data_IF_580668028566
#
_entry.id   IF_580668028566
#
_cell.length_a   1.000
_cell.length_b   1.000
_cell.length_c   1.000
_cell.angle_alpha   90.00
_cell.angle_beta   90.00
_cell.angle_gamma   90.00
#
_symmetry.space_group_name_H-M   'P 1'
#
loop_
_entity.id
_entity.type
_entity.pdbx_description
1 polymer ?
#
# COMPACT_ATOMS: atom_id res chain seq x y z
N UNK A 1 -22.97 -32.06 -12.88
CA UNK A 1 -24.37 -31.57 -13.74
C UNK A 1 -23.87 -30.18 -14.54
N UNK A 2 -23.25 -30.37 -15.50
CA UNK A 2 -22.37 -28.96 -16.39
C UNK A 2 -22.97 -29.59 -17.71
N UNK A 3 -24.40 -29.47 -18.37
CA UNK A 3 -24.81 -29.00 -19.41
C UNK A 3 -26.00 -28.59 -19.55
N UNK A 4 -26.06 -26.99 -19.59
CA UNK A 4 -27.07 -26.55 -19.83
C UNK A 4 -27.51 -24.99 -20.02
N UNK A 5 -26.51 -24.80 -20.89
CA UNK A 5 -26.26 -23.39 -21.56
C UNK A 5 -26.18 -23.09 -23.09
N UNK A 6 -25.97 -23.91 -23.87
CA UNK A 6 -26.34 -23.97 -25.07
C UNK A 6 -27.57 -24.90 -25.71
N UNK A 7 -28.67 -24.33 -25.91
CA UNK A 7 -29.55 -24.28 -27.13
C UNK A 7 -30.71 -23.01 -27.51
N UNK A 8 -30.75 -22.28 -28.29
CA UNK A 8 -31.93 -21.47 -28.63
C UNK A 8 -31.95 -20.64 -29.14
N UNK A 9 -31.65 -19.88 -30.22
CA UNK A 9 -32.66 -18.82 -31.03
C UNK A 9 -32.62 -17.70 -30.66
N UNK A 10 -32.15 -16.71 -31.82
CA UNK A 10 -32.22 -15.98 -32.16
C UNK A 10 -33.27 -14.61 -31.49
N UNK A 11 -32.84 -13.39 -31.01
CA UNK A 11 -33.14 -12.17 -30.12
C UNK A 11 -33.64 -12.45 -29.07
N UNK A 12 -33.43 -11.17 -28.07
CA UNK A 12 -33.53 -11.15 -26.83
C UNK A 12 -31.96 -10.73 -26.25
N UNK A 13 -31.31 -9.53 -26.25
CA UNK A 13 -30.41 -9.08 -25.63
C UNK A 13 -30.91 -9.33 -23.96
N UNK A 14 -31.59 -10.33 -23.32
CA UNK A 14 -32.75 -9.99 -22.42
C UNK A 14 -32.35 -11.03 -21.55
N UNK A 15 -31.57 -12.22 -21.91
CA UNK A 15 -31.27 -13.34 -21.00
C UNK A 15 -30.52 -12.43 -19.51
N UNK A 16 -29.50 -11.95 -19.75
CA UNK A 16 -28.44 -11.75 -19.13
C UNK A 16 -29.51 -9.99 -18.19
N UNK A 17 -30.01 -9.49 -19.05
CA UNK A 17 -31.00 -8.47 -17.60
C UNK A 17 -31.49 -9.32 -16.60
N UNK A 18 -31.87 -10.17 -17.15
CA UNK A 18 -32.56 -11.44 -15.73
C UNK A 18 -31.93 -11.65 -15.18
N UNK A 19 -30.47 -11.94 -15.35
CA UNK A 19 -29.75 -12.55 -14.38
C UNK A 19 -29.28 -11.74 -13.67
N UNK A 20 -29.23 -10.11 -13.87
CA UNK A 20 -28.76 -9.41 -13.24
C UNK A 20 -29.91 -8.72 -11.78
N UNK A 21 -31.34 -8.86 -12.84
CA UNK A 21 -31.94 -8.34 -11.48
C UNK A 21 -32.03 -9.80 -10.55
N UNK A 22 -32.19 -10.83 -10.94
CA UNK A 22 -32.17 -11.73 -10.32
C UNK A 22 -30.75 -11.66 -9.38
N UNK A 23 -29.58 -11.41 -9.28
CA UNK A 23 -28.59 -11.40 -8.73
C UNK A 23 -28.76 -10.31 -7.83
N UNK A 24 -29.06 -8.70 -7.72
CA UNK A 24 -29.76 -8.08 -7.51
C UNK A 24 -30.69 -8.30 -6.25
N UNK A 25 -31.90 -9.00 -6.70
CA UNK A 25 -32.98 -9.25 -5.91
C UNK A 25 -32.20 -10.73 -4.99
N UNK A 26 -31.40 -11.04 -5.17
CA UNK A 26 -30.40 -12.57 -4.24
C UNK A 26 -29.96 -11.40 -2.86
N UNK A 27 -29.43 -11.12 -3.64
CA UNK A 27 -28.32 -9.75 -2.57
C UNK A 27 -29.54 -9.15 -1.16
N UNK A 28 -30.72 -8.43 -2.05
CA UNK A 28 -31.18 -8.53 -1.26
C UNK A 28 -32.26 -9.09 -0.19
N UNK A 29 -32.36 -10.33 -1.02
CA UNK A 29 -33.29 -11.24 0.34
C UNK A 29 -31.92 -11.74 0.78
N UNK A 30 -30.58 -11.81 0.57
CA UNK A 30 -29.66 -12.71 1.30
C UNK A 30 -29.52 -11.29 2.72
N UNK A 31 -29.46 -10.36 2.68
CA UNK A 31 -29.52 -9.08 3.39
C UNK A 31 -30.33 -8.84 4.71
N UNK A 32 -31.56 -9.00 3.91
CA UNK A 32 -33.11 -9.10 5.18
C UNK A 32 -32.85 -10.40 5.70
N UNK A 33 -33.05 -11.53 5.22
CA UNK A 33 -32.76 -12.74 5.80
C UNK A 33 -31.09 -13.33 6.54
N UNK A 34 -30.66 -12.25 6.93
CA UNK A 34 -28.91 -12.43 7.43
C UNK A 34 -28.90 -13.49 8.92
N UNK A 35 -30.37 -13.57 9.53
CA UNK A 35 -29.85 -15.05 10.46
C UNK A 35 -30.08 -16.30 9.58
N UNK A 36 -30.65 -16.07 8.59
CA UNK A 36 -30.44 -17.60 8.16
C UNK A 36 -29.53 -18.05 6.93
N UNK A 37 -28.18 -17.09 7.15
CA UNK A 37 -27.55 -17.00 5.39
C UNK A 37 -26.79 -18.27 5.93
N UNK A 38 -26.65 -18.98 6.91
CA UNK A 38 -25.30 -19.74 7.36
C UNK A 38 -26.31 -21.22 6.18
N UNK A 39 -27.76 -21.48 6.25
CA UNK A 39 -28.57 -22.30 5.57
C UNK A 39 -28.32 -22.28 3.60
N UNK A 40 -28.35 -20.63 3.69
CA UNK A 40 -28.15 -20.16 2.46
C UNK A 40 -26.75 -20.36 1.77
N UNK A 41 -25.88 -20.10 2.31
CA UNK A 41 -24.41 -19.55 1.43
C UNK A 41 -24.07 -20.15 0.57
N UNK A 42 -24.31 -21.76 0.84
CA UNK A 42 -23.30 -23.15 0.66
C UNK A 42 -23.75 -22.44 -1.37
N UNK A 43 -25.29 -22.79 -1.46
CA UNK A 43 -25.52 -22.14 -2.98
C UNK A 43 -25.79 -21.43 -3.39
N UNK A 44 -25.50 -19.97 -2.39
CA UNK A 44 -25.01 -18.81 -3.44
C UNK A 44 -23.90 -18.28 -3.60
N UNK A 45 -22.64 -19.03 -2.80
CA UNK A 45 -21.56 -19.32 -2.65
C UNK A 45 -21.05 -19.91 -4.41
N UNK A 46 -21.21 -21.30 -4.57
CA UNK A 46 -21.66 -21.81 -5.77
C UNK A 46 -21.83 -20.90 -7.03
N UNK A 47 -22.72 -20.14 -6.83
CA UNK A 47 -23.59 -19.20 -7.98
C UNK A 47 -22.49 -18.31 -8.16
N UNK A 48 -22.41 -17.92 -7.01
CA UNK A 48 -20.74 -16.55 -6.94
C UNK A 48 -19.84 -16.94 -8.07
N UNK A 49 -19.19 -18.17 -7.40
CA UNK A 49 -18.21 -19.10 -7.66
C UNK A 49 -18.12 -18.97 -9.29
N UNK A 50 -19.32 -19.95 -9.36
CA UNK A 50 -19.59 -20.20 -11.18
C UNK A 50 -19.53 -19.27 -12.03
N UNK A 51 -19.96 -17.95 -11.66
CA UNK A 51 -20.11 -16.31 -12.33
C UNK A 51 -18.78 -15.89 -12.51
N UNK A 52 -17.72 -15.81 -10.91
CA UNK A 52 -16.28 -15.53 -11.42
C UNK A 52 -15.23 -16.72 -11.26
N UNK A 53 -15.59 -18.02 -12.02
CA UNK A 53 -14.47 -18.96 -12.81
C UNK A 53 -14.84 -19.00 -14.04
N UNK A 54 -15.78 -18.42 -14.70
CA UNK A 54 -16.29 -18.39 -15.91
C UNK A 54 -16.37 -16.57 -16.45
N UNK A 55 -15.69 -15.87 -15.59
CA UNK A 55 -15.97 -14.48 -15.92
C UNK A 55 -15.65 -13.97 -17.12
N UNK A 56 -14.51 -14.85 -17.96
CA UNK A 56 -14.92 -14.84 -19.29
C UNK A 56 -15.78 -14.93 -20.77
N UNK A 57 -16.79 -15.74 -20.02
CA UNK A 57 -17.55 -16.42 -21.06
C UNK A 57 -19.37 -15.56 -20.50
N UNK A 58 -19.25 -14.70 -19.18
CA UNK A 58 -19.91 -14.47 -18.70
C UNK A 58 -19.98 -13.02 -19.04
N UNK A 59 -21.63 -12.32 -19.46
CA UNK A 59 -21.47 -10.75 -19.58
C UNK A 59 -21.08 -9.93 -18.38
N UNK A 60 -19.80 -9.06 -18.90
CA UNK A 60 -19.28 -8.29 -17.97
C UNK A 60 -20.01 -7.18 -17.04
N UNK A 61 -20.96 -6.95 -17.43
CA UNK A 61 -21.90 -6.67 -16.24
C UNK A 61 -22.79 -7.34 -15.10
N UNK A 62 -22.74 -8.62 -15.62
CA UNK A 62 -23.09 -9.39 -14.60
C UNK A 62 -22.28 -9.99 -13.74
N UNK A 63 -20.45 -10.05 -14.15
CA UNK A 63 -19.56 -10.25 -13.25
C UNK A 63 -19.05 -8.79 -12.47
N UNK A 64 -19.37 -7.35 -12.78
CA UNK A 64 -19.42 -6.71 -12.32
C UNK A 64 -20.48 -6.32 -10.93
N UNK A 65 -21.42 -6.61 -11.21
CA UNK A 65 -22.91 -7.04 -10.45
C UNK A 65 -22.31 -7.99 -9.19
N UNK A 66 -21.95 -8.95 -9.56
CA UNK A 66 -21.40 -10.44 -8.76
C UNK A 66 -20.43 -9.54 -8.04
N UNK A 67 -19.14 -8.89 -8.14
CA UNK A 67 -18.24 -8.50 -7.60
C UNK A 67 -18.37 -7.22 -6.21
N UNK A 68 -19.82 -6.98 -7.03
CA UNK A 68 -20.10 -5.88 -6.02
C UNK A 68 -21.59 -5.75 -4.49
N UNK A 69 -22.07 -6.71 -5.34
CA UNK A 69 -22.46 -7.95 -4.42
C UNK A 69 -22.11 -8.51 -3.17
N UNK A 70 -21.12 -9.26 -3.90
CA UNK A 70 -20.33 -10.08 -2.93
C UNK A 70 -19.39 -9.01 -1.96
N UNK A 71 -18.67 -8.18 -2.41
CA UNK A 71 -18.05 -7.22 -1.46
C UNK A 71 -18.98 -6.67 -0.22
N UNK A 72 -19.98 -6.04 -1.21
CA UNK A 72 -21.02 -5.21 0.23
C UNK A 72 -21.65 -6.75 0.78
N UNK A 73 -22.24 -7.87 0.80
CA UNK A 73 -22.34 -8.35 1.45
C UNK A 73 -21.35 -8.97 2.73
N UNK A 74 -20.06 -9.11 1.88
CA UNK A 74 -18.66 -9.09 3.15
C UNK A 74 -18.79 -7.75 4.06
N UNK A 75 -18.68 -6.55 3.35
CA UNK A 75 -18.89 -5.28 4.32
C UNK A 75 -20.25 -5.51 5.36
N UNK A 76 -20.82 -5.95 4.98
CA UNK A 76 -22.19 -5.86 5.79
C UNK A 76 -22.34 -6.92 7.08
N UNK A 77 -22.01 -8.05 6.55
CA UNK A 77 -22.42 -9.58 7.37
C UNK A 77 -21.29 -9.48 8.58
N UNK A 78 -19.89 -9.29 7.79
CA UNK A 78 -18.77 -9.48 8.49
C UNK A 78 -18.39 -9.00 10.10
N UNK A 79 -19.29 -8.16 10.50
CA UNK A 79 -19.32 -7.29 11.64
C UNK A 79 -20.42 -7.73 12.73
N UNK A 80 -21.46 -8.25 11.58
CA UNK A 80 -22.85 -9.26 12.57
C UNK A 80 -22.91 -10.39 13.23
N UNK A 81 -21.94 -11.24 12.00
CA UNK A 81 -21.86 -12.77 12.27
C UNK A 81 -20.57 -13.62 11.66
N UNK A 82 -20.00 -13.58 13.33
CA UNK A 82 -18.97 -14.07 13.32
C UNK A 82 -19.12 -15.88 12.82
N UNK A 83 -19.72 -16.43 12.94
CA UNK A 83 -20.14 -17.82 12.26
C UNK A 83 -19.72 -18.25 10.83
N UNK A 84 -20.41 -16.95 10.27
CA UNK A 84 -20.12 -17.28 8.55
C UNK A 84 -19.15 -16.70 8.54
N UNK A 85 -18.08 -15.94 9.26
CA UNK A 85 -17.23 -14.51 8.72
C UNK A 85 -16.22 -15.42 7.54
N UNK A 86 -15.52 -17.20 7.86
CA UNK A 86 -14.83 -17.89 7.50
C UNK A 86 -15.36 -18.04 6.18
N UNK A 87 -16.45 -18.72 5.88
CA UNK A 87 -17.63 -18.18 4.53
C UNK A 87 -17.46 -17.36 3.98
N UNK A 88 -17.79 -16.14 3.98
CA UNK A 88 -17.91 -14.80 3.32
C UNK A 88 -15.97 -14.39 2.85
N UNK A 89 -15.14 -14.41 3.93
CA UNK A 89 -13.79 -14.55 3.83
C UNK A 89 -13.02 -15.48 2.27
N UNK A 90 -13.82 -16.51 2.31
CA UNK A 90 -13.95 -17.53 1.13
C UNK A 90 -14.56 -16.84 -0.42
N UNK A 91 -15.92 -15.58 -0.04
CA UNK A 91 -16.21 -15.16 -0.91
C UNK A 91 -15.56 -13.93 -1.54
N UNK A 92 -14.38 -13.31 -0.73
CA UNK A 92 -13.53 -12.35 -1.28
C UNK A 92 -12.24 -12.68 -2.48
N UNK A 93 -11.98 -14.45 -1.72
CA UNK A 93 -10.86 -15.10 -2.49
C UNK A 93 -11.53 -15.52 -3.84
N UNK A 94 -13.24 -15.75 -3.66
CA UNK A 94 -13.23 -16.10 -5.12
C UNK A 94 -13.26 -14.79 -5.78
N UNK A 95 -13.74 -13.64 -5.59
CA UNK A 95 -13.48 -12.27 -6.39
C UNK A 95 -12.23 -12.10 -6.66
N UNK A 96 -11.12 -12.79 -6.03
CA UNK A 96 -10.03 -13.09 -6.44
C UNK A 96 -9.75 -13.48 -7.36
N UNK A 97 -10.10 -14.30 -8.07
CA UNK A 97 -10.58 -15.91 -8.58
C UNK A 97 -10.66 -15.07 -10.43
N UNK A 98 -11.55 -14.11 -10.33
CA UNK A 98 -12.03 -13.01 -11.51
C UNK A 98 -10.97 -13.15 -13.04
N UNK A 99 -11.10 -13.34 -13.70
CA UNK A 99 -9.84 -13.28 -14.62
C UNK A 99 -8.68 -12.31 -15.14
N UNK A 100 -7.84 -12.25 -14.68
CA UNK A 100 -7.06 -10.57 -14.47
C UNK A 100 -7.84 -9.85 -15.89
N UNK A 101 -7.97 -9.95 -17.49
CA UNK A 101 -8.57 -9.09 -18.26
C UNK A 101 -9.87 -8.56 -17.71
N UNK A 102 -10.67 -8.99 -17.18
CA UNK A 102 -11.89 -8.87 -17.05
C UNK A 102 -11.97 -8.31 -15.94
N UNK A 103 -11.17 -8.84 -15.22
CA UNK A 103 -11.16 -7.48 -13.51
C UNK A 103 -10.39 -6.07 -14.17
N UNK A 104 -9.29 -5.89 -15.10
CA UNK A 104 -9.02 -4.67 -15.58
C UNK A 104 -10.00 -3.86 -16.16
N UNK A 105 -10.89 -4.18 -17.23
CA UNK A 105 -11.76 -3.89 -17.69
C UNK A 105 -12.65 -3.10 -16.60
N UNK A 106 -13.61 -3.50 -15.87
CA UNK A 106 -14.05 -3.35 -14.18
C UNK A 106 -13.08 -2.62 -13.16
N UNK A 107 -12.16 -2.41 -13.61
CA UNK A 107 -11.50 -1.99 -12.39
C UNK A 107 -11.18 -0.21 -11.30
N UNK A 108 -12.07 0.58 -11.88
CA UNK A 108 -12.41 1.76 -11.07
C UNK A 108 -13.98 1.22 -10.44
N UNK A 109 -14.60 0.08 -10.61
CA UNK A 109 -15.82 -0.75 -9.19
C UNK A 109 -14.97 -1.68 -8.52
N UNK A 110 -13.73 -2.36 -8.50
CA UNK A 110 -13.45 -3.24 -7.85
C UNK A 110 -12.46 -1.86 -6.88
N UNK A 111 -11.69 -0.96 -7.09
CA UNK A 111 -10.95 -0.33 -6.71
C UNK A 111 -11.54 0.50 -5.39
N UNK A 112 -13.16 1.01 -6.14
CA UNK A 112 -14.62 1.37 -5.21
C UNK A 112 -14.73 0.36 -3.81
N UNK A 113 -15.18 -0.84 -4.49
CA UNK A 113 -15.79 -1.74 -3.29
C UNK A 113 -14.48 -2.47 -2.61
N UNK A 114 -13.22 -2.37 -2.77
CA UNK A 114 -11.82 -2.93 -1.86
C UNK A 114 -11.93 -1.74 -0.90
N UNK A 115 -12.20 -0.40 -1.14
CA UNK A 115 -11.99 0.40 -0.53
C UNK A 115 -13.20 0.75 0.33
N UNK A 116 -14.21 0.31 0.15
CA UNK A 116 -15.37 -0.05 1.16
C UNK A 116 -15.45 -0.72 1.97
N UNK A 117 -15.12 -1.81 1.45
CA UNK A 117 -14.70 -3.22 2.21
C UNK A 117 -13.81 -3.11 3.21
N UNK A 118 -12.38 -2.57 2.73
CA UNK A 118 -11.07 -2.38 4.06
C UNK A 118 -11.94 -1.68 5.00
N UNK A 119 -12.70 -0.26 4.82
CA UNK A 119 -13.18 1.12 5.31
C UNK A 119 -13.94 0.39 6.52
N UNK A 120 -15.08 -0.31 6.15
CA UNK A 120 -16.48 -1.03 6.70
C UNK A 120 -15.87 -1.88 7.12
N UNK A 121 -14.72 -3.09 6.98
CA UNK A 121 -14.86 -4.63 7.57
C UNK A 121 -13.13 -4.78 7.75
N UNK A 122 -12.53 -4.18 7.49
CA UNK A 122 -10.71 -4.09 7.39
C UNK A 122 -10.29 -5.15 9.39
N UNK A 123 -11.20 -4.97 10.61
CA UNK A 123 -10.92 -4.94 11.82
C UNK A 123 -11.20 -6.97 11.46
N UNK A 124 -12.29 -7.41 10.63
CA UNK A 124 -12.80 -8.82 10.55
C UNK A 124 -12.07 -9.56 9.89
N UNK A 125 -11.64 -9.01 8.96
CA UNK A 125 -10.29 -10.11 7.81
C UNK A 125 -9.13 -10.28 8.68
N UNK A 126 -10.11 -11.66 9.38
CA UNK A 126 -9.19 -12.25 10.36
C UNK A 126 -7.93 -13.10 10.00
N UNK A 127 -8.19 -13.77 8.65
CA UNK A 127 -6.85 -14.67 7.81
C UNK A 127 -6.27 -13.85 6.83
N UNK A 128 -4.48 -14.15 6.67
CA UNK A 128 -3.70 -13.61 5.92
C UNK A 128 -3.91 -13.93 4.55
N UNK A 129 -4.86 -14.88 4.15
CA UNK A 129 -5.22 -15.13 2.72
C UNK A 129 -6.33 -14.19 1.52
N UNK A 130 -6.98 -13.46 2.89
CA UNK A 130 -7.79 -12.44 2.47
C UNK A 130 -7.08 -11.06 2.22
N UNK A 131 -6.16 -10.65 2.87
CA UNK A 131 -4.92 -9.84 2.49
C UNK A 131 -4.78 -10.36 1.68
N UNK A 132 -3.70 -11.46 1.32
CA UNK A 132 -3.25 -11.70 -0.09
C UNK A 132 -4.38 -11.32 -1.86
N UNK A 133 -5.42 -12.04 -0.96
CA UNK A 133 -6.39 -11.93 -2.12
C UNK A 133 -7.14 -10.06 -2.54
N UNK A 134 -7.32 -9.50 -1.31
CA UNK A 134 -7.14 -8.03 -2.00
C UNK A 134 -6.07 -6.92 -2.28
N UNK A 135 -4.90 -7.41 -1.75
CA UNK A 135 -3.50 -7.11 -2.45
C UNK A 135 -3.38 -7.50 -3.96
N UNK A 136 -3.73 -8.67 -3.74
CA UNK A 136 -3.37 -9.49 -5.11
C UNK A 136 -4.50 -8.74 -6.40
N UNK A 137 -6.06 -7.93 -6.22
CA UNK A 137 -6.56 -7.37 -6.50
C UNK A 137 -6.25 -5.83 -6.89
N UNK A 138 -6.07 -5.40 -6.13
CA UNK A 138 -5.10 -3.74 -6.41
C UNK A 138 -4.01 -4.06 -6.68
N UNK A 139 -2.82 -4.89 -7.13
CA UNK A 139 -1.85 -5.22 -7.93
C UNK A 139 -2.24 -5.45 -9.42
N UNK A 140 -3.94 -6.04 -9.93
CA UNK A 140 -4.14 -6.00 -10.86
C UNK A 140 -4.46 -5.34 -11.66
N UNK A 141 -5.12 -3.87 -10.74
CA UNK A 141 -6.16 -2.88 -11.28
C UNK A 141 -4.90 -1.55 -11.19
N UNK A 142 -4.21 -1.29 -10.45
CA UNK A 142 -2.98 -0.47 -10.84
C UNK A 142 -2.74 -0.33 -11.72
N UNK A 143 -2.91 -0.95 -13.03
CA UNK A 143 -2.68 -0.37 -14.39
C UNK A 143 -3.28 0.19 -14.82
N UNK A 144 -4.77 0.38 -14.51
CA UNK A 144 -5.25 1.39 -14.58
C UNK A 144 -5.25 3.00 -14.50
N UNK A 145 -4.47 3.64 -14.81
CA UNK A 145 -4.40 5.17 -14.52
C UNK A 145 -5.46 5.99 -13.71
N UNK A 146 -6.76 5.86 -13.78
CA UNK A 146 -7.91 6.67 -13.05
C UNK A 146 -7.50 5.96 -11.74
N UNK A 147 -7.49 4.57 -11.39
CA UNK A 147 -7.51 3.80 -10.39
C UNK A 147 -6.43 4.11 -9.48
N UNK A 148 -5.03 3.86 -10.55
CA UNK A 148 -3.90 4.33 -9.41
C UNK A 148 -3.59 4.88 -8.10
N UNK A 149 -4.59 6.43 -8.16
CA UNK A 149 -4.44 7.23 -6.90
C UNK A 149 -5.34 6.56 -5.97
N UNK A 150 -6.35 6.40 -6.28
CA UNK A 150 -7.43 5.62 -5.43
C UNK A 150 -7.12 4.27 -4.62
N UNK A 151 -6.23 3.43 -5.62
CA UNK A 151 -5.82 2.46 -4.74
C UNK A 151 -4.55 3.14 -3.59
N UNK A 152 -3.53 3.99 -4.51
CA UNK A 152 -2.60 4.67 -2.76
C UNK A 152 -3.28 4.56 -1.52
N UNK A 153 -4.49 5.70 -2.37
CA UNK A 153 -5.46 6.26 -0.87
C UNK A 153 -5.92 5.17 0.09
N UNK A 154 -6.01 4.16 -0.74
CA UNK A 154 -6.48 3.04 -0.16
C UNK A 154 -5.37 1.70 1.34
N UNK A 155 -4.43 1.96 0.25
CA UNK A 155 -3.02 1.42 0.70
C UNK A 155 -2.71 2.73 2.34
N UNK A 156 -3.08 4.04 1.89
CA UNK A 156 -2.79 4.84 2.72
C UNK A 156 -3.74 4.91 4.18
N UNK A 157 -5.10 4.26 3.89
CA UNK A 157 -5.66 4.19 5.18
C UNK A 157 -5.34 2.94 5.61
N UNK A 158 -5.09 1.63 4.93
CA UNK A 158 -4.40 0.55 5.47
C UNK A 158 -3.73 0.65 6.74
N UNK A 159 -2.54 1.23 6.14
CA UNK A 159 -1.19 1.58 6.78
C UNK A 159 -1.59 2.84 7.78
N UNK A 160 -1.90 3.51 8.36
CA UNK A 160 -2.96 4.56 9.10
C UNK A 160 -3.80 3.88 10.05
N UNK A 161 -4.91 2.80 10.02
CA UNK A 161 -5.88 2.24 10.55
C UNK A 161 -6.38 1.16 10.93
N UNK A 162 -5.71 0.17 10.38
CA UNK A 162 -5.98 -0.94 9.96
C UNK A 162 -4.42 -2.35 10.07
N UNK A 163 -3.70 -1.70 9.99
CA UNK A 163 -2.32 -2.19 10.09
C UNK A 163 -1.97 -3.36 11.13
N UNK A 164 -1.48 -4.42 10.53
CA UNK A 164 -1.54 -5.80 11.83
C UNK A 164 -0.43 -6.58 11.53
N UNK A 165 -0.12 -7.26 12.88
CA UNK A 165 1.09 -8.55 12.20
C UNK A 165 0.91 -9.08 11.49
N UNK A 166 -0.89 -9.49 11.48
CA UNK A 166 -1.36 -10.68 10.18
C UNK A 166 -1.18 -10.09 8.89
N UNK A 167 -1.40 -8.39 8.35
CA UNK A 167 -1.58 -8.22 6.98
C UNK A 167 -0.05 -7.27 6.69
N UNK A 168 0.50 -6.93 7.70
CA UNK A 168 1.94 -6.30 7.60
C UNK A 168 2.77 -6.76 6.59
N UNK A 169 3.23 -7.58 6.38
CA UNK A 169 4.04 -8.22 5.31
C UNK A 169 3.52 -7.94 3.87
N UNK A 170 2.52 -8.26 3.75
CA UNK A 170 1.48 -8.17 2.37
C UNK A 170 0.94 -6.69 1.99
N UNK A 171 0.56 -5.97 2.84
CA UNK A 171 0.88 -4.30 2.50
C UNK A 171 1.68 -3.95 2.25
N UNK A 172 2.77 -4.09 2.98
CA UNK A 172 3.69 -3.39 2.54
C UNK A 172 4.67 -4.00 1.21
N UNK A 173 4.72 -5.30 1.07
CA UNK A 173 5.02 -5.84 -0.21
C UNK A 173 4.49 -4.95 -1.54
N UNK A 174 3.07 -4.92 -1.23
CA UNK A 174 1.73 -4.30 -2.23
C UNK A 174 2.65 -3.16 -2.60
N UNK A 175 3.28 -2.16 -1.30
CA UNK A 175 3.26 -0.40 -1.28
C UNK A 175 4.35 -0.77 -2.30
N UNK A 176 5.26 -1.48 -2.20
CA UNK A 176 6.40 -1.71 -2.91
C UNK A 176 6.17 -1.49 -4.29
N UNK A 177 5.69 -2.63 -4.61
CA UNK A 177 4.99 -2.71 -6.12
C UNK A 177 4.61 -1.58 -6.72
N UNK A 178 3.76 -0.96 -5.70
CA UNK A 178 2.94 0.45 -5.97
C UNK A 178 3.89 1.55 -6.43
N UNK A 179 4.93 1.31 -5.63
CA UNK A 179 5.98 2.32 -5.59
C UNK A 179 6.91 1.91 -6.48
N UNK A 180 7.28 1.22 -7.15
CA UNK A 180 8.16 0.62 -8.59
C UNK A 180 7.00 0.82 -10.11
N UNK A 181 5.46 0.81 -9.53
CA UNK A 181 4.85 1.10 -10.88
C UNK A 181 4.60 2.50 -10.70
N UNK A 182 4.34 3.46 -9.30
CA UNK A 182 4.69 5.00 -9.49
C UNK A 182 5.48 5.72 -10.23
N UNK A 183 6.92 4.98 -10.76
CA UNK A 183 7.81 5.90 -11.57
C UNK A 183 7.53 6.15 -13.01
N UNK A 184 6.55 5.25 -13.31
CA UNK A 184 6.17 4.94 -14.52
C UNK A 184 5.06 5.70 -14.45
N UNK A 185 4.37 5.79 -13.56
CA UNK A 185 3.02 6.72 -13.67
C UNK A 185 3.40 8.23 -14.12
N UNK A 186 4.36 8.56 -12.96
CA UNK A 186 4.70 10.00 -13.25
C UNK A 186 5.42 10.15 -14.06
N UNK A 187 6.46 9.25 -14.88
CA UNK A 187 6.82 9.50 -16.58
C UNK A 187 5.98 9.41 -17.65
N UNK A 188 5.29 8.63 -17.63
CA UNK A 188 3.99 8.74 -18.79
C UNK A 188 2.73 9.82 -18.35
N UNK A 189 3.21 10.86 -17.75
CA UNK A 189 2.76 12.27 -16.91
C UNK A 189 1.78 12.51 -16.14
N UNK A 190 1.29 11.60 -15.03
CA UNK A 190 0.54 11.69 -14.29
C UNK A 190 -0.98 12.16 -14.84
N UNK A 191 -1.57 12.02 -15.58
CA UNK A 191 -2.24 13.34 -16.79
C UNK A 191 -2.55 14.16 -15.88
N UNK A 192 -2.39 15.77 -16.45
CA UNK A 192 -3.02 16.51 -16.71
C UNK A 192 -4.24 16.89 -15.84
N UNK A 193 -4.81 16.38 -14.82
CA UNK A 193 -6.16 16.33 -14.51
C UNK A 193 -6.68 16.40 -13.02
N UNK A 194 -5.54 16.73 -11.98
CA UNK A 194 -6.01 16.74 -11.01
C UNK A 194 -6.46 18.47 -10.76
N UNK A 195 -6.35 19.48 -11.81
CA UNK A 195 -7.04 20.48 -11.50
C UNK A 195 -8.67 21.17 -12.45
N UNK A 196 -9.48 19.99 -12.91
CA UNK A 196 -10.59 20.08 -13.15
C UNK A 196 -11.53 19.81 -12.08
N UNK A 197 -11.30 20.77 -10.90
CA UNK A 197 -12.42 20.86 -10.00
C UNK A 197 -13.25 21.98 -10.12
N UNK A 198 -14.51 21.58 -10.15
CA UNK A 198 -15.93 21.46 -10.73
C UNK A 198 -16.27 23.03 -11.53
N UNK A 199 -16.50 23.10 -12.41
CA UNK A 199 -17.53 23.81 -13.08
C UNK A 199 -18.74 22.96 -14.16
N UNK A 200 -19.91 23.34 -13.77
CA UNK A 200 -20.74 23.05 -13.93
C UNK A 200 -21.13 23.97 -15.49
N UNK A 201 -21.27 23.52 -16.72
CA UNK A 201 -21.38 24.16 -17.56
C UNK A 201 -22.94 24.51 -17.84
N UNK A 202 -23.32 25.76 -17.25
CA UNK A 202 -24.59 26.86 -17.43
C UNK A 202 -25.30 26.75 -19.11
N UNK A 203 -26.52 26.36 -19.06
CA UNK A 203 -26.83 26.42 -20.13
C UNK A 203 -26.99 27.62 -21.03
N UNK A 204 -26.90 27.77 -22.41
CA UNK A 204 -27.58 29.07 -23.17
C UNK A 204 -27.38 27.70 -24.90
N UNK A 205 -28.23 27.76 -25.61
CA UNK A 205 -29.26 28.45 -26.48
C UNK A 205 -30.13 27.60 -27.90
N UNK A 206 -31.17 27.01 -27.74
CA UNK A 206 -31.89 26.89 -28.52
C UNK A 206 -31.43 26.27 -29.69
N UNK A 207 -32.19 25.62 -31.45
CA UNK A 207 -34.27 26.54 -31.14
C UNK A 207 -34.98 25.45 -31.63
N UNK A 208 -36.42 25.51 -31.40
CA UNK A 208 -37.47 25.02 -31.56
C UNK A 208 -37.41 23.83 -32.66
N UNK A 209 -38.37 23.02 -32.28
CA UNK A 209 -39.75 22.31 -33.36
C UNK A 209 -40.44 21.86 -32.71
N UNK A 210 -41.87 22.05 -32.74
CA UNK A 210 -43.56 22.13 -32.61
C UNK A 210 -43.93 20.53 -32.40
N UNK A 211 -44.78 20.71 -31.25
CA UNK A 211 -46.32 19.61 -31.01
C UNK A 211 -46.27 18.36 -30.95
N UNK A 212 -46.87 17.31 -29.68
CA UNK A 212 -48.23 17.60 -29.65
C UNK A 212 -49.04 16.95 -28.63
N UNK A 213 -50.13 17.48 -28.08
CA UNK A 213 -50.87 17.27 -26.55
C UNK A 213 -51.33 16.10 -26.72
N UNK A 214 -51.23 15.09 -25.26
CA UNK A 214 -52.15 14.36 -24.17
C UNK A 214 -52.44 14.42 -23.08
N UNK A 215 -53.47 14.83 -22.72
CA UNK A 215 -53.94 14.86 -20.92
C UNK A 215 -53.94 13.74 -20.26
N UNK A 216 -53.20 14.27 -19.52
CA UNK A 216 -54.10 13.67 -17.79
C UNK A 216 -55.18 12.60 -17.40
N UNK A 217 -55.10 12.07 -16.20
CA UNK A 217 -54.66 12.90 -14.66
C UNK A 217 -54.16 11.75 -13.56
N UNK A 218 -53.75 12.90 -12.48
CA UNK A 218 -53.60 12.89 -11.20
C UNK A 218 -54.21 11.77 -10.03
N UNK A 219 -53.41 10.73 -9.42
CA UNK A 219 -53.82 10.61 -7.62
C UNK A 219 -52.29 11.15 -6.92
N UNK A 220 -52.05 12.44 -6.21
CA UNK A 220 -52.77 12.36 -4.95
C UNK A 220 -52.54 11.66 -4.14
N UNK A 221 -51.98 12.47 -2.97
CA UNK A 221 -51.71 12.26 -1.31
C UNK A 221 -50.39 13.13 -0.67
N UNK A 222 -51.03 13.79 0.11
CA UNK A 222 -50.02 14.61 1.24
C UNK A 222 -49.52 13.60 2.28
N UNK A 223 -48.42 13.92 3.50
CA UNK A 223 -48.75 14.68 4.40
C UNK A 223 -48.14 15.93 4.63
N UNK A 224 -48.27 17.11 5.07
CA UNK A 224 -48.61 17.31 6.38
C UNK A 224 -47.34 17.60 7.27
N UNK A 225 -46.99 18.79 7.74
CA UNK A 225 -46.21 19.81 8.38
C UNK A 225 -46.36 19.77 10.00
N UNK A 226 -45.72 19.20 10.73
CA UNK A 226 -45.54 19.80 12.21
C UNK A 226 -44.16 20.10 12.84
N UNK A 227 -43.64 20.97 12.58
CA UNK A 227 -42.81 21.82 14.03
C UNK A 227 -43.54 22.56 15.25
N UNK A 228 -42.99 22.59 16.85
CA UNK A 228 -43.30 23.30 16.99
C UNK A 228 -41.56 23.60 17.94
N UNK A 229 -41.29 24.36 18.88
CA UNK A 229 -40.73 25.74 18.81
C UNK A 229 -39.05 25.87 19.77
N UNK A 230 -38.24 26.72 19.64
CA UNK A 230 -37.11 26.63 20.46
C UNK A 230 -37.29 26.82 21.89
N UNK A 231 -36.43 27.05 22.65
CA UNK A 231 -36.45 27.57 24.00
C UNK A 231 -34.37 27.66 23.93
N UNK A 232 -34.07 29.03 24.45
CA UNK A 232 -32.62 29.38 24.90
C UNK A 232 -32.53 28.73 26.27
N UNK A 233 -31.26 27.98 26.82
CA UNK A 233 -30.43 28.54 28.35
C UNK A 233 -29.51 28.23 28.57
N UNK A 234 -28.86 29.28 28.69
CA UNK A 234 -26.94 29.24 29.46
C UNK A 234 -26.97 28.61 30.43
N UNK A 235 -25.96 27.95 30.54
CA UNK A 235 -25.27 27.50 32.27
C UNK A 235 -24.09 26.85 31.71
N UNK A 236 -23.02 27.44 32.62
CA UNK A 236 -21.77 27.18 32.58
C UNK A 236 -21.29 26.04 32.99
N UNK A 237 -20.01 25.42 33.26
CA UNK A 237 -18.80 24.97 33.63
C UNK A 237 -18.43 23.44 33.15
N UNK A 238 -16.93 23.33 33.89
CA UNK A 238 -16.44 22.66 33.95
C UNK A 238 -15.19 21.75 32.82
N UNK A 239 -14.03 21.20 33.28
CA UNK A 239 -13.19 20.68 31.45
C UNK A 239 -13.06 19.40 31.98
N UNK A 240 -12.79 18.94 31.41
CA UNK A 240 -11.29 17.51 31.61
C UNK A 240 -10.83 17.92 30.38
N UNK A 241 -9.48 18.42 30.08
CA UNK A 241 -8.34 18.16 29.03
C UNK A 241 -7.90 16.77 28.79
N UNK A 242 -8.13 16.33 27.62
CA UNK A 242 -7.48 15.38 27.02
C UNK A 242 -6.38 15.81 26.06
N UNK A 243 -5.39 15.30 25.88
CA UNK A 243 -4.48 15.10 24.73
C UNK A 243 -4.86 15.07 23.07
N UNK A 244 -4.65 16.03 22.59
CA UNK A 244 -5.00 15.84 20.28
C UNK A 244 -3.14 15.65 20.73
N UNK A 245 -3.04 14.56 19.93
CA UNK A 245 -1.70 14.18 19.23
C UNK A 245 -1.54 15.47 17.72
N UNK A 246 -1.15 16.65 17.41
CA UNK A 246 -0.74 16.47 16.04
C UNK A 246 -1.35 17.46 14.76
N UNK A 247 -0.94 18.43 15.13
CA UNK A 247 -1.23 20.17 13.52
C UNK A 247 -1.37 19.48 12.75
N UNK A 248 -2.94 19.12 11.79
CA UNK A 248 -3.05 19.12 10.50
C UNK A 248 -2.28 20.45 9.78
N UNK A 249 -0.90 19.95 8.67
CA UNK A 249 -0.78 20.61 7.78
C UNK A 249 -2.24 20.55 7.07
N UNK A 250 -2.27 22.01 5.83
CA UNK A 250 -3.50 21.51 4.81
C UNK A 250 -3.35 21.06 4.23
N UNK A 251 -4.62 20.55 3.86
CA UNK A 251 -4.64 19.53 2.63
C UNK A 251 -4.80 20.37 1.20
N UNK A 252 -3.21 20.45 0.46
CA UNK A 252 -2.95 21.36 -0.49
C UNK A 252 -1.32 21.26 -1.31
N UNK A 253 -0.91 20.26 -0.23
CA UNK A 253 0.84 20.01 -1.14
C UNK A 253 0.29 18.36 -2.00
N UNK A 254 0.65 19.11 -3.33
CA UNK A 254 1.10 17.90 -4.70
C UNK A 254 1.83 16.62 -3.93
N UNK A 255 0.96 16.06 -3.09
CA UNK A 255 1.37 14.70 -2.47
C UNK A 255 1.53 13.69 -4.14
N UNK A 256 3.09 14.04 -4.48
CA UNK A 256 2.98 12.72 -5.78
C UNK A 256 2.69 11.42 -5.13
N UNK A 257 2.05 10.70 -6.21
CA UNK A 257 2.17 9.48 -5.59
C UNK A 257 2.99 8.26 -4.81
N UNK A 258 4.40 8.72 -5.50
CA UNK A 258 5.96 8.22 -4.88
C UNK A 258 5.96 8.60 -3.41
N UNK A 259 5.62 9.88 -3.23
CA UNK A 259 5.67 10.57 -1.93
C UNK A 259 4.49 10.12 -0.75
N UNK A 260 3.47 9.57 -1.60
CA UNK A 260 2.77 8.89 -0.77
C UNK A 260 2.93 7.74 -0.70
N UNK A 261 3.12 7.12 -0.91
CA UNK A 261 3.70 5.59 -1.12
C UNK A 261 5.38 5.56 -0.42
N UNK A 262 6.05 6.40 -0.34
CA UNK A 262 7.50 6.46 0.49
C UNK A 262 6.56 6.93 1.66
N UNK A 263 5.76 7.63 2.06
CA UNK A 263 5.21 8.03 3.28
C UNK A 263 4.80 6.74 4.21
N UNK A 264 3.94 6.05 3.44
CA UNK A 264 3.39 4.94 3.94
C UNK A 264 4.77 3.62 4.37
N UNK A 265 5.84 3.80 3.62
CA UNK A 265 7.33 2.30 3.90
C UNK A 265 7.73 3.17 5.83
N UNK A 266 7.23 4.57 5.51
CA UNK A 266 8.12 5.07 6.88
C UNK A 266 6.92 5.14 7.84
N UNK A 267 5.56 4.98 7.63
CA UNK A 267 4.67 5.15 8.91
C UNK A 267 4.57 3.48 9.11
N UNK A 268 5.02 2.68 7.91
CA UNK A 268 4.98 1.36 8.41
C UNK A 268 6.21 1.16 9.50
N UNK A 269 7.05 1.52 9.47
CA UNK A 269 8.45 1.11 10.00
C UNK A 269 7.98 1.91 11.24
N UNK A 270 7.66 3.30 11.60
CA UNK A 270 7.46 4.12 12.90
C UNK A 270 6.13 2.99 13.59
N UNK A 271 5.08 2.48 12.98
CA UNK A 271 4.12 1.68 13.50
C UNK A 271 4.78 -0.09 13.74
N UNK A 272 5.66 -0.08 13.43
CA UNK A 272 6.12 -1.52 14.13
C UNK A 272 7.09 -1.74 15.21
N UNK A 273 7.98 -0.07 15.65
CA UNK A 273 8.46 0.42 16.56
C UNK A 273 7.13 0.50 17.85
N UNK A 274 6.21 1.38 17.39
CA UNK A 274 5.08 1.36 18.52
C UNK A 274 4.40 0.18 18.45
N UNK A 275 4.16 -0.80 17.80
CA UNK A 275 3.78 -2.43 18.01
C UNK A 275 4.39 -2.87 19.10
N UNK A 276 5.67 -2.75 18.83
CA UNK A 276 6.81 -3.31 19.65
C UNK A 276 7.17 -2.95 21.35
N UNK A 277 6.74 -2.03 21.09
CA UNK A 277 6.78 -1.13 22.80
C UNK A 277 5.89 -1.12 23.15
N UNK A 278 4.42 -1.47 22.41
CA UNK A 278 3.17 -2.08 23.06
C UNK A 278 2.86 -3.05 23.61
N UNK A 279 4.07 -4.19 22.55
CA UNK A 279 3.72 -5.82 23.40
C UNK A 279 5.03 -6.03 24.41
N UNK A 280 5.92 -4.90 24.57
CA UNK A 280 6.86 -4.79 25.75
C UNK A 280 6.48 -4.38 27.21
N UNK A 281 5.53 -3.25 26.76
CA UNK A 281 4.95 -2.80 27.89
C UNK A 281 3.67 -3.36 28.45
N UNK A 282 3.12 -4.34 28.02
CA UNK A 282 2.03 -4.99 28.11
C UNK A 282 3.06 -6.45 29.47
N UNK A 283 3.79 -7.17 28.42
CA UNK A 283 4.44 -7.98 29.39
C UNK A 283 5.26 -7.16 30.86
N UNK A 284 5.83 -6.48 30.73
CA UNK A 284 6.22 -5.19 31.89
C UNK A 284 4.95 -5.25 32.67
N UNK A 285 3.58 -4.44 32.62
CA UNK A 285 2.77 -4.13 33.68
C UNK A 285 2.70 -4.66 34.67
N UNK A 286 2.98 -6.52 33.93
CA UNK A 286 2.26 -6.91 35.21
C UNK A 286 3.31 -7.71 36.72
N UNK A 287 3.97 -7.05 36.66
CA UNK A 287 5.28 -7.15 37.37
C UNK A 287 5.23 -6.66 38.78
N UNK A 288 3.93 -5.98 39.36
CA UNK A 288 3.52 -5.36 40.29
C UNK A 288 2.65 -6.28 41.28
N UNK A 289 2.18 -6.74 40.61
CA UNK A 289 0.84 -7.47 41.57
C UNK A 289 1.46 -9.20 42.25
N UNK A 290 1.22 -8.76 43.41
CA UNK A 290 1.62 -9.79 44.73
C UNK A 290 0.71 -11.06 44.73
N UNK A 291 -0.31 -11.11 43.25
CA UNK A 291 -0.58 -12.08 43.85
C UNK A 291 -0.05 -13.75 43.27
N UNK A 292 -0.71 -14.79 44.65
CA UNK A 292 -0.08 -16.32 44.29
C UNK A 292 -0.38 -16.75 42.64
N UNK A 293 0.82 -17.19 41.93
CA UNK A 293 0.81 -18.35 41.02
C UNK A 293 -0.12 -18.16 39.57
N UNK A 294 0.32 -17.45 39.05
CA UNK A 294 -0.26 -17.02 37.17
C UNK A 294 0.32 -16.81 36.35
N UNK A 295 1.13 -17.30 36.16
CA UNK A 295 1.82 -16.88 34.44
C UNK A 295 2.13 -15.65 34.25
N UNK A 296 3.56 -15.45 34.49
CA UNK A 296 4.04 -14.11 33.85
C UNK A 296 3.93 -13.95 32.20
N UNK A 297 3.15 -13.13 31.64
CA UNK A 297 2.95 -13.10 30.09
C UNK A 297 4.09 -12.32 29.85
N UNK A 298 5.12 -13.42 29.50
CA UNK A 298 6.56 -13.22 28.74
C UNK A 298 6.31 -12.96 27.54
N UNK A 299 6.91 -12.14 27.16
CA UNK A 299 6.93 -11.68 25.14
C UNK A 299 6.66 -13.19 24.86
N UNK A 300 5.92 -13.53 23.52
CA UNK A 300 5.59 -14.98 23.55
C UNK A 300 7.37 -14.94 22.59
N UNK A 301 7.31 -16.06 22.56
CA UNK A 301 8.35 -16.66 21.39
C UNK A 301 7.30 -16.23 19.62
N UNK A 302 6.11 -16.30 19.44
CA UNK A 302 5.88 -15.96 18.14
C UNK A 302 5.72 -14.57 18.23
N UNK A 303 5.58 -13.55 19.45
CA UNK A 303 6.13 -11.67 18.89
C UNK A 303 7.52 -11.66 19.06
N UNK A 304 7.88 -12.38 19.27
CA UNK A 304 9.66 -12.14 18.99
C UNK A 304 9.86 -12.53 17.20
N UNK A 305 9.14 -14.01 16.79
CA UNK A 305 9.78 -14.08 15.87
C UNK A 305 8.52 -13.59 14.74
N UNK A 306 7.99 -13.24 15.20
CA UNK A 306 7.04 -11.96 13.81
C UNK A 306 8.10 -11.15 13.82
N UNK A 307 8.48 -10.03 14.96
CA UNK A 307 9.32 -8.74 14.82
C UNK A 307 10.80 -9.15 13.96
N UNK A 308 11.45 -10.11 14.45
CA UNK A 308 12.11 -10.38 13.38
C UNK A 308 12.20 -10.73 11.78
N UNK A 309 11.06 -11.22 11.50
CA UNK A 309 10.64 -11.86 10.50
C UNK A 309 10.05 -10.14 9.77
N UNK A 310 9.68 -9.74 10.58
CA UNK A 310 8.68 -8.02 10.10
C UNK A 310 10.27 -6.96 9.83
N UNK A 311 10.78 -7.67 10.62
CA UNK A 311 12.24 -5.79 10.14
C UNK A 311 13.00 -6.45 8.95
N UNK A 312 13.30 -7.65 8.84
CA UNK A 312 13.80 -8.54 7.89
C UNK A 312 13.00 -8.30 6.58
N UNK A 313 12.04 -8.45 6.83
CA UNK A 313 11.20 -8.19 5.40
C UNK A 313 11.32 -6.68 4.83
N UNK A 314 10.96 -5.15 5.54
CA UNK A 314 11.43 -4.14 5.81
C UNK A 314 12.76 -4.16 5.37
N UNK A 315 13.93 -4.47 5.84
CA UNK A 315 15.06 -4.01 5.33
C UNK A 315 15.05 -5.08 3.65
N UNK A 316 14.37 -5.72 3.54
CA UNK A 316 14.55 -6.15 2.36
C UNK A 316 13.78 -5.62 1.04
N UNK A 317 12.71 -5.05 1.43
CA UNK A 317 11.53 -3.51 0.64
C UNK A 317 12.30 -2.67 0.66
N UNK A 318 12.77 -2.45 1.42
CA UNK A 318 13.82 -0.85 0.94
C UNK A 318 15.28 -1.28 0.96
N UNK A 319 15.74 -1.97 0.42
CA UNK A 319 16.80 -3.02 -0.45
C UNK A 319 15.87 -2.56 -1.80
N UNK A 320 15.03 -3.47 -1.78
CA UNK A 320 14.52 -3.94 -3.25
C UNK A 320 14.21 -1.96 -3.76
N UNK A 321 13.45 -1.14 -3.28
CA UNK A 321 13.40 0.20 -3.58
C UNK A 321 14.56 1.13 -3.50
N UNK A 322 15.49 0.74 -2.87
CA UNK A 322 16.89 1.78 -3.29
C UNK A 322 17.85 0.81 -4.56
N UNK A 323 17.32 0.18 -5.26
CA UNK A 323 17.65 -0.70 -6.65
C UNK A 323 16.28 0.23 -7.47
N UNK A 324 15.58 1.49 -6.96
CA UNK A 324 14.89 2.10 -8.23
C UNK A 324 16.21 3.17 -9.37
N UNK A 325 15.62 3.25 -10.35
CA UNK A 325 16.59 4.21 -11.29
C UNK A 325 16.20 5.75 -10.51
N UNK A 326 14.58 6.19 -10.09
CA UNK A 326 14.28 7.35 -9.66
C UNK A 326 15.33 7.74 -8.23
N UNK A 327 15.39 8.76 -8.63
CA UNK A 327 16.30 9.36 -7.36
C UNK A 327 15.77 9.63 -6.27
N UNK A 328 14.37 10.23 -6.68
CA UNK A 328 13.19 10.16 -5.08
C UNK A 328 12.54 9.38 -4.36
N UNK A 329 12.54 8.29 -5.17
CA UNK A 329 12.33 7.14 -4.55
C UNK A 329 13.75 6.15 -3.53
N UNK A 330 14.77 6.23 -4.52
CA UNK A 330 16.14 5.84 -3.85
C UNK A 330 16.57 6.73 -2.93
N UNK A 331 16.41 8.27 -2.94
CA UNK A 331 17.09 8.64 -1.60
C UNK A 331 15.80 8.60 -0.29
N UNK A 332 14.60 8.18 -0.43
CA UNK A 332 13.92 8.64 1.06
C UNK A 332 13.96 6.97 1.00
N UNK A 333 13.99 6.08 0.32
CA UNK A 333 14.70 4.30 0.86
C UNK A 333 15.53 3.94 1.46
N UNK A 334 16.65 4.87 0.76
CA UNK A 334 17.89 5.13 1.70
C UNK A 334 17.77 5.41 2.97
N UNK A 335 17.10 6.64 3.34
CA UNK A 335 16.98 7.54 4.96
C UNK A 335 16.32 6.49 5.81
N UNK A 336 15.15 5.84 5.09
CA UNK A 336 14.36 4.79 5.59
C UNK A 336 15.08 3.79 6.20
N UNK A 337 16.14 3.05 5.33
CA UNK A 337 17.10 2.18 5.55
C UNK A 337 18.12 2.54 6.44
N UNK A 338 18.61 3.94 6.60
CA UNK A 338 19.37 3.93 7.47
C UNK A 338 18.78 4.37 9.11
N UNK A 339 17.76 4.77 8.67
CA UNK A 339 16.57 4.85 10.48
C UNK A 339 16.55 3.56 10.78
N UNK A 340 16.44 2.36 9.80
CA UNK A 340 16.01 0.89 10.11
C UNK A 340 16.38 0.07 10.68
N UNK A 341 17.89 0.22 10.13
CA UNK A 341 18.82 -0.09 10.90
C UNK A 341 19.59 0.32 12.20
N UNK A 342 19.78 1.31 12.16
CA UNK A 342 19.92 2.18 13.51
C UNK A 342 18.92 1.79 14.37
N UNK A 343 17.57 1.60 14.33
CA UNK A 343 16.26 1.30 14.86
C UNK A 343 16.73 -0.27 15.69
N UNK A 344 17.58 -1.00 14.91
CA UNK A 344 17.34 -2.79 15.15
C UNK A 344 17.51 -3.00 16.60
N UNK A 345 18.82 -2.29 17.16
CA UNK A 345 19.63 -2.18 18.38
C UNK A 345 18.09 -2.01 19.66
N UNK A 346 17.34 -0.79 19.34
CA UNK A 346 15.95 -0.47 20.23
C UNK A 346 15.03 -1.67 20.09
N UNK A 347 15.00 -2.22 18.59
CA UNK A 347 13.68 -3.45 18.44
C UNK A 347 14.73 -4.52 19.14
N UNK A 348 15.38 -4.76 19.92
CA UNK A 348 16.15 -5.82 20.09
C UNK A 348 15.85 -6.96 19.21
N UNK A 349 16.77 -6.64 17.65
CA UNK A 349 16.45 -7.67 16.63
C UNK A 349 18.03 -8.35 17.16
N UNK A 350 17.49 -9.77 17.01
CA UNK A 350 18.55 -10.94 17.12
C UNK A 350 20.14 -11.02 16.48
N UNK A 351 20.97 -10.75 16.66
CA UNK A 351 22.28 -10.68 16.08
C UNK A 351 22.12 -11.56 14.60
N UNK A 352 21.93 -12.47 14.77
CA UNK A 352 21.89 -13.84 13.53
C UNK A 352 20.64 -13.00 13.10
N UNK A 353 19.55 -11.82 13.29
CA UNK A 353 18.79 -11.53 12.04
C UNK A 353 19.30 -10.42 11.65
N UNK A 354 20.40 -9.88 11.76
CA UNK A 354 21.21 -8.89 11.86
C UNK A 354 22.16 -9.28 10.36
N UNK A 355 22.57 -10.05 11.49
CA UNK A 355 24.20 -11.16 10.28
C UNK A 355 23.26 -11.44 8.36
N UNK A 356 21.81 -11.77 9.21
CA UNK A 356 21.25 -12.31 7.49
C UNK A 356 21.01 -11.24 6.67
N UNK A 357 20.35 -9.88 7.48
CA UNK A 357 20.37 -9.18 6.48
C UNK A 357 21.12 -8.56 6.18
N UNK A 358 22.87 -8.14 6.61
CA UNK A 358 23.95 -7.81 6.22
C UNK A 358 24.62 -8.48 5.37
N UNK A 359 24.74 -10.07 5.06
CA UNK A 359 24.75 -10.78 4.31
C UNK A 359 24.25 -11.07 3.12
N UNK A 360 22.61 -11.18 3.25
CA UNK A 360 21.60 -11.78 2.22
C UNK A 360 21.02 -10.20 1.15
N UNK A 361 21.01 -8.97 2.20
CA UNK A 361 20.80 -7.58 1.52
C UNK A 361 21.12 -6.84 0.95
N UNK A 362 22.14 -6.35 2.29
CA UNK A 362 23.00 -5.08 2.33
C UNK A 362 24.17 -5.32 1.55
N UNK A 363 24.77 -6.47 1.37
CA UNK A 363 26.28 -6.71 1.08
C UNK A 363 26.14 -6.67 -0.64
N UNK A 364 25.09 -8.26 -1.18
CA UNK A 364 24.95 -7.94 -2.31
C UNK A 364 24.26 -6.93 -3.04
N UNK A 365 23.64 -5.82 -2.75
CA UNK A 365 22.78 -4.77 -2.94
C UNK A 365 24.18 -3.17 -3.05
N UNK A 366 24.89 -3.40 -2.20
CA UNK A 366 25.88 -2.48 -2.29
C UNK A 366 26.91 -3.28 -3.29
N UNK A 367 27.63 -4.56 -3.44
CA UNK A 367 28.57 -4.88 -4.39
C UNK A 367 27.61 -4.62 -5.77
N UNK A 368 26.38 -4.89 -6.12
CA UNK A 368 25.67 -4.98 -7.10
C UNK A 368 25.76 -3.43 -8.13
N UNK A 369 25.39 -2.67 -7.14
CA UNK A 369 25.75 -1.15 -6.93
C UNK A 369 26.69 -0.48 -7.78
N UNK A 370 27.91 -0.96 -6.58
CA UNK A 370 29.36 -0.37 -6.99
C UNK A 370 29.83 -1.03 -8.06
N UNK A 371 29.23 -2.26 -8.79
CA UNK A 371 29.42 -2.92 -10.41
C UNK A 371 29.01 -2.22 -11.19
N UNK A 372 27.91 -1.37 -10.88
CA UNK A 372 26.99 -0.89 -11.88
C UNK A 372 27.72 0.79 -12.20
N UNK A 373 28.14 0.91 -10.86
CA UNK A 373 28.77 2.40 -10.96
C UNK A 373 30.43 2.28 -11.83
N UNK A 374 31.15 1.00 -11.65
CA UNK A 374 32.20 0.87 -12.41
C UNK A 374 31.90 0.45 -13.83
N UNK A 375 31.30 -0.12 -14.41
CA UNK A 375 30.68 -0.11 -15.58
C UNK A 375 30.23 1.19 -16.06
N UNK A 376 31.61 1.65 -17.05
CA UNK A 376 31.16 2.60 -17.68
C UNK A 376 30.47 2.94 -19.01
N UNK A 377 29.59 1.86 -19.29
CA UNK A 377 28.81 1.16 -20.21
C UNK A 377 26.99 2.38 -20.20
N UNK A 378 26.05 2.20 -21.14
CA UNK A 378 24.37 2.86 -21.23
C UNK A 378 24.25 2.37 -19.66
N UNK A 379 24.53 1.34 -18.86
CA UNK A 379 23.97 1.18 -18.06
C UNK A 379 23.81 2.61 -16.96
N UNK A 380 25.04 2.72 -16.59
CA UNK A 380 25.30 3.83 -15.71
C UNK A 380 24.85 5.26 -16.49
N UNK A 381 24.15 5.44 -17.48
CA UNK A 381 23.27 6.19 -17.77
C UNK A 381 21.56 6.28 -17.09
N UNK A 382 21.29 5.46 -17.23
CA UNK A 382 19.91 4.69 -15.95
C UNK A 382 19.86 4.86 -14.64
N UNK A 383 21.17 4.81 -13.81
CA UNK A 383 21.17 5.36 -12.78
C UNK A 383 21.63 6.57 -12.31
N UNK A 384 21.37 7.96 -12.72
CA UNK A 384 21.88 9.30 -12.20
C UNK A 384 22.70 8.70 -10.33
N UNK A 385 23.64 9.60 -10.17
CA UNK A 385 23.90 9.58 -8.92
C UNK A 385 23.80 8.22 -8.09
N UNK A 386 24.26 7.28 -9.20
CA UNK A 386 24.67 5.89 -8.34
C UNK A 386 26.16 5.78 -7.74
N UNK A 387 26.94 7.08 -7.45
CA UNK A 387 27.71 7.04 -6.78
C UNK A 387 27.35 7.72 -4.93
N UNK A 388 26.57 8.40 -5.09
CA UNK A 388 26.09 8.93 -4.04
C UNK A 388 25.69 8.05 -3.16
N UNK A 389 24.12 6.90 -3.96
CA UNK A 389 23.67 6.01 -3.23
C UNK A 389 24.49 4.92 -3.00
N UNK A 390 25.42 4.63 -3.32
CA UNK A 390 26.71 3.25 -2.94
C UNK A 390 27.83 4.09 -1.63
N UNK A 391 27.76 5.60 -1.37
CA UNK A 391 28.30 6.40 -0.10
C UNK A 391 27.81 5.85 0.77
N UNK A 392 26.37 6.36 0.44
CA UNK A 392 25.30 6.21 1.66
C UNK A 392 24.99 5.07 1.98
N UNK A 393 24.97 3.50 0.97
CA UNK A 393 24.96 2.38 1.88
C UNK A 393 25.98 2.06 2.19
N UNK A 394 27.02 2.76 2.11
CA UNK A 394 28.66 1.82 2.86
C UNK A 394 28.65 2.84 3.82
N UNK A 395 27.67 4.03 4.33
CA UNK A 395 27.54 4.73 5.64
C UNK A 395 26.74 3.20 6.66
N UNK A 396 25.51 3.36 5.47
CA UNK A 396 24.66 2.08 6.55
C UNK A 396 25.25 0.92 6.87
N UNK A 397 25.84 -0.04 5.85
CA UNK A 397 26.79 -0.82 5.90
C UNK A 397 27.88 -0.58 7.51
N UNK A 398 28.83 0.32 7.12
CA UNK A 398 29.32 0.64 8.65
C UNK A 398 29.03 0.63 9.57
N UNK A 399 27.71 1.59 9.88
CA UNK A 399 26.97 1.41 10.92
C UNK A 399 26.53 0.18 11.32
N UNK A 400 25.97 -0.83 10.67
CA UNK A 400 25.67 -2.32 11.08
C UNK A 400 26.89 -2.52 11.90
N UNK A 401 27.68 -2.84 10.92
CA UNK A 401 29.27 -3.62 11.37
C UNK A 401 29.54 -2.84 12.74
N UNK A 402 29.71 -1.75 12.97
CA UNK A 402 29.90 -1.06 13.94
C UNK A 402 29.32 -0.66 15.51
N UNK A 403 27.94 -1.06 15.29
CA UNK A 403 26.87 -1.43 16.08
C UNK A 403 27.02 -2.68 16.62
N UNK A 404 26.92 -3.67 15.89
CA UNK A 404 26.64 -4.91 15.99
C UNK A 404 28.46 -5.51 16.45
N UNK A 405 29.80 -4.67 15.84
CA UNK A 405 30.57 -5.95 15.54
C UNK A 405 30.89 -6.66 17.26
N UNK A 406 30.28 -6.43 18.51
CA UNK A 406 30.76 -7.03 20.05
C UNK A 406 29.75 -7.97 19.93
N UNK A 407 28.45 -8.07 19.23
CA UNK A 407 27.66 -9.04 19.49
C UNK A 407 28.01 -10.23 18.56
N UNK A 408 28.31 -9.74 16.89
CA UNK A 408 28.95 -10.80 16.22
C UNK A 408 30.29 -11.36 16.33
N UNK A 409 30.79 -10.82 17.22
CA UNK A 409 32.18 -11.69 18.01
C UNK A 409 31.68 -12.73 18.92
N UNK A 410 31.05 -12.60 19.37
CA UNK A 410 30.03 -13.35 20.61
C UNK A 410 28.94 -14.09 20.04
N UNK A 411 28.31 -14.14 18.85
CA UNK A 411 27.78 -14.87 18.35
C UNK A 411 28.91 -16.16 17.35
N UNK A 412 28.52 -17.14 16.93
CA UNK A 412 29.52 -18.04 16.31
C UNK A 412 29.46 -17.94 15.11
N UNK A 413 29.24 -16.41 14.63
CA UNK A 413 29.34 -16.08 13.47
C UNK A 413 30.33 -16.59 12.35
N UNK A 414 30.72 -17.02 10.97
CA UNK A 414 31.34 -17.40 10.25
C UNK A 414 32.47 -15.91 9.85
N UNK A 415 33.46 -15.87 10.25
CA UNK A 415 34.55 -14.90 10.22
C UNK A 415 34.25 -14.24 8.32
N UNK A 416 33.48 -15.04 7.57
CA UNK A 416 33.15 -14.44 6.38
C UNK A 416 32.40 -13.07 6.36
N UNK A 417 31.54 -12.92 7.20
CA UNK A 417 30.57 -11.91 7.46
C UNK A 417 31.01 -10.10 7.33
N UNK A 418 31.76 -10.39 8.47
CA UNK A 418 32.88 -9.61 8.84
C UNK A 418 33.97 -9.26 7.79
N UNK A 419 34.48 -9.87 7.26
CA UNK A 419 35.63 -9.90 6.07
C UNK A 419 34.95 -9.56 4.93
N UNK A 420 33.68 -9.92 4.54
CA UNK A 420 32.94 -9.44 3.42
C UNK A 420 32.14 -7.92 3.58
N UNK A 421 31.84 -7.65 4.36
CA UNK A 421 31.55 -6.29 4.92
C UNK A 421 32.53 -5.45 4.47
N UNK A 422 33.65 -5.79 5.34
CA UNK A 422 35.05 -5.20 5.60
C UNK A 422 35.33 -4.90 3.82
N UNK A 423 35.68 -5.92 3.16
CA UNK A 423 35.84 -6.06 1.97
C UNK A 423 35.14 -4.98 1.32
N UNK A 424 33.85 -5.02 1.42
CA UNK A 424 32.54 -4.09 0.87
C UNK A 424 33.24 -2.92 0.91
N UNK A 425 33.86 -2.34 2.21
CA UNK A 425 34.04 -1.17 2.59
C UNK A 425 35.40 -0.56 1.74
N UNK A 426 36.16 -1.41 2.17
CA UNK A 426 37.74 -1.18 1.44
C UNK A 426 37.64 -1.07 0.09
N UNK A 427 36.51 -1.79 -0.75
CA UNK A 427 36.45 -1.56 -1.97
C UNK A 427 36.33 -0.27 -2.57
N UNK A 428 34.87 0.19 -2.01
CA UNK A 428 34.02 1.42 -2.13
C UNK A 428 35.19 2.79 -2.08
N UNK A 429 35.84 2.06 -0.58
CA UNK A 429 36.90 3.35 -0.30
C UNK A 429 38.11 3.33 -1.61
N UNK A 430 38.96 2.70 -1.92
CA UNK A 430 39.57 2.30 -2.98
C UNK A 430 38.82 2.85 -4.14
N UNK A 431 37.65 3.06 -4.66
CA UNK A 431 36.79 3.72 -5.86
C UNK A 431 37.09 4.83 -5.61
N UNK A 432 36.51 5.40 -4.23
CA UNK A 432 36.77 6.88 -4.14
C UNK A 432 37.49 7.92 -3.90
N UNK A 433 38.91 6.71 -3.54
CA UNK A 433 40.30 7.05 -3.86
C UNK A 433 40.78 7.58 -5.43
N UNK A 434 40.42 6.16 -6.23
CA UNK A 434 41.09 6.53 -7.67
C UNK A 434 39.80 7.66 -8.02
N UNK A 435 38.51 8.21 -7.60
CA UNK A 435 37.96 8.79 -8.31
C UNK A 435 38.32 10.65 -8.23
N UNK A 436 38.72 10.73 -6.80
CA UNK A 436 39.07 12.16 -6.15
C UNK A 436 40.61 12.17 -7.25
N UNK A 437 41.16 10.91 -7.34
CA UNK A 437 42.50 10.99 -8.09
C UNK A 437 42.69 11.66 -9.60
N UNK A 438 41.23 10.75 -10.18
CA UNK A 438 41.31 11.45 -11.76
C UNK A 438 40.42 12.93 -11.68
N UNK A 439 39.67 12.92 -10.56
CA UNK A 439 39.02 14.45 -10.74
C UNK A 439 40.72 15.90 -10.58
N UNK A 440 41.13 15.36 -9.79
CA UNK A 440 42.55 15.88 -9.65
C UNK A 440 43.37 16.13 -10.83
N UNK A 441 43.24 15.01 -11.58
CA UNK A 441 43.99 14.98 -12.94
C UNK A 441 43.52 15.70 -14.02
N UNK A 442 41.82 15.55 -14.23
CA UNK A 442 41.47 16.42 -15.01
C UNK A 442 41.53 17.87 -14.57
N UNK A 443 41.70 18.21 -13.63
CA UNK A 443 41.68 19.89 -12.85
C UNK A 443 42.60 19.81 -13.29
N UNK A 444 44.17 19.27 -13.42
CA UNK A 444 45.46 19.87 -13.60
C UNK A 444 45.54 19.92 -15.16
N UNK A 445 44.78 19.18 -15.99
CA UNK A 445 44.89 18.98 -17.48
C UNK A 445 43.90 19.87 -17.94
N UNK A 446 43.02 21.27 -17.21
CA UNK A 446 42.98 22.47 -17.87
C UNK A 446 43.66 23.49 -17.64
N UNK A 447 44.56 23.61 -18.26
CA UNK A 447 45.74 24.83 -17.80
C UNK A 447 44.90 25.76 -19.39
N UNK A 448 44.36 26.34 -18.75
CA UNK A 448 43.88 27.93 -20.16
C UNK A 448 42.41 28.14 -19.70
N UNK A 449 41.96 27.87 -18.85
CA UNK A 449 40.22 29.66 -18.46
C UNK A 449 40.63 30.25 -17.84
N UNK A 450 41.58 30.86 -17.34
CA UNK A 450 42.09 31.81 -16.17
C UNK A 450 42.42 33.09 -16.38
N UNK A 451 43.20 32.89 -17.82
CA UNK A 451 44.15 33.78 -18.14
C UNK A 451 43.61 35.19 -19.00
N UNK A 452 41.86 35.18 -19.75
CA UNK A 452 41.11 35.92 -20.53
C UNK A 452 40.12 37.13 -19.79
N UNK A 453 40.29 37.61 -18.57
CA UNK A 453 39.96 38.82 -18.26
C UNK A 453 40.11 40.20 -17.59
N UNK A 454 41.65 40.11 -17.83
CA UNK A 454 42.21 41.52 -17.43
C UNK A 454 42.54 42.66 -18.82
N UNK A 455 42.16 42.60 -19.73
CA UNK A 455 42.12 43.71 -20.63
C UNK A 455 40.99 44.03 -21.66
N UNK A 456 40.60 44.56 -20.49
CA UNK A 456 39.07 45.75 -21.38
C UNK A 456 39.50 46.68 -20.16
N UNK A 457 39.45 47.95 -20.48
CA UNK A 457 40.20 49.25 -18.85
C UNK A 457 41.59 49.93 -19.50
N UNK A 458 40.96 50.46 -20.82
CA UNK A 458 42.56 51.45 -21.08
C UNK A 458 42.62 52.09 -22.81
N UNK A 459 41.77 53.11 -22.73
CA UNK A 459 42.49 53.76 -24.07
C UNK A 459 41.38 54.49 -25.11
N UNK A 460 41.09 55.76 -25.20
CA UNK A 460 40.82 56.59 -25.98
C UNK A 460 39.24 56.63 -26.06
#
# INVERSE_FOLDING_TARGET
>A
GAAAYATGGAGVGGGWDVAELCLELLFTVLLRNRDRITALWPRVYDHFQAIFSHSREVEGVLVQKGVMAMMRLCQRLLPYKPDIADSLVKGIQAVSGVDEQVAQDMAPTIAAEVAGLLKGAAPYLTTQQVWVAVCGLLKIIQYDPPCFPRCCDTLAWVARESLSPLNFTIVLQTVVDFLERAVEYQARGGLLSASQGGALPSAASHPHISSSSSSAPLLGLTPSSSAPPGLQSQGSGSGTASPTPGGGAPPGADTTPVGVLMGLLRAAEEWLELWWLGVVSRAGGQAGGTGPAGTKAAVSAADNAFKQEAWYAVMGMLCRAVRSPNLQVRGGALDCLQRTVVAADKFGVAPDCVQRALLQLLVPMTTDLSRLVAASGPSARDFPHADVTVRELVRALAKVVLLYAPQMANAAAPPSATAAAAAAVRGSARQQHGQAEWARQCAAQSPGASSQQSRGGQES
#
